data_IF_642703503848
#
_entry.id   IF_642703503848
#
_cell.length_a   1.000
_cell.length_b   1.000
_cell.length_c   1.000
_cell.angle_alpha   90.00
_cell.angle_beta   90.00
_cell.angle_gamma   90.00
#
_symmetry.space_group_name_H-M   'P 1'
#
loop_
_entity.id
_entity.type
_entity.pdbx_description
1 polymer ?
#
# COMPACT_ATOMS: atom_id res chain seq x y z
N UNK A 1 -19.72 18.38 -10.50
CA UNK A 1 -18.16 19.40 -9.48
C UNK A 1 -17.07 18.94 -9.92
N UNK A 2 -15.96 19.76 -10.20
CA UNK A 2 -14.83 19.34 -10.36
C UNK A 2 -13.77 18.69 -9.25
N UNK A 3 -12.71 18.02 -10.31
CA UNK A 3 -11.94 17.63 -9.36
C UNK A 3 -11.26 18.55 -8.36
N UNK A 4 -10.83 19.27 -9.17
CA UNK A 4 -10.17 20.47 -8.12
C UNK A 4 -10.86 21.10 -6.66
N UNK A 5 -12.28 21.25 -6.90
CA UNK A 5 -13.22 21.57 -6.44
C UNK A 5 -13.32 20.58 -5.12
N UNK A 6 -13.39 19.19 -5.39
CA UNK A 6 -13.74 17.87 -4.73
C UNK A 6 -11.81 17.93 -3.90
N UNK A 7 -10.95 18.23 -4.36
CA UNK A 7 -9.70 18.70 -3.31
C UNK A 7 -9.56 19.64 -3.14
N UNK A 8 -10.02 20.84 -2.98
CA UNK A 8 -10.21 21.75 -2.22
C UNK A 8 -11.07 22.02 -0.78
N UNK A 9 -12.75 20.79 -0.65
CA UNK A 9 -13.30 20.95 0.17
C UNK A 9 -12.30 19.79 1.08
N UNK A 10 -12.20 18.67 0.46
CA UNK A 10 -11.67 17.69 1.06
C UNK A 10 -10.27 18.15 1.78
N UNK A 11 -9.42 18.67 1.18
CA UNK A 11 -8.50 19.01 1.82
C UNK A 11 -8.07 20.68 2.36
N UNK A 12 -8.86 21.65 2.18
CA UNK A 12 -9.19 22.87 2.96
C UNK A 12 -7.71 23.48 2.32
N UNK A 13 -7.24 23.07 1.11
CA UNK A 13 -6.05 23.94 1.30
C UNK A 13 -6.14 23.74 -0.91
N UNK A 14 -6.09 25.50 -0.79
CA UNK A 14 -5.67 26.26 -1.93
C UNK A 14 -5.12 25.35 -2.99
N UNK A 15 -3.96 26.02 -2.36
CA UNK A 15 -2.25 24.95 -3.06
C UNK A 15 -2.72 23.75 -3.66
N UNK A 16 -3.08 22.57 -2.51
CA UNK A 16 -3.31 21.72 -3.02
C UNK A 16 -4.29 21.15 -4.06
N UNK A 17 -5.27 21.98 -4.15
CA UNK A 17 -6.42 21.96 -5.37
C UNK A 17 -5.62 22.56 -7.13
N UNK A 18 -4.37 23.56 -6.40
CA UNK A 18 -4.18 24.43 -7.95
C UNK A 18 -3.34 23.43 -8.14
N UNK A 19 -2.26 22.58 -7.38
CA UNK A 19 -1.40 21.82 -7.58
C UNK A 19 -1.67 20.56 -8.72
N UNK A 20 -3.14 20.03 -8.54
CA UNK A 20 -3.49 19.34 -9.38
C UNK A 20 -3.45 19.90 -10.80
N UNK A 21 -3.03 21.01 -11.45
CA UNK A 21 -3.05 21.37 -12.63
C UNK A 21 -1.74 21.69 -12.95
N UNK A 22 -0.71 21.37 -12.23
CA UNK A 22 0.67 21.91 -12.37
C UNK A 22 1.11 20.89 -13.26
N UNK A 23 2.26 21.23 -14.25
CA UNK A 23 2.23 20.32 -15.58
C UNK A 23 4.10 20.07 -15.03
N UNK A 24 4.40 20.78 -14.07
CA UNK A 24 5.82 20.52 -13.78
C UNK A 24 5.62 19.69 -12.62
N UNK A 25 6.64 18.87 -12.35
CA UNK A 25 6.84 18.26 -11.11
C UNK A 25 7.88 18.88 -10.16
N UNK A 26 7.12 18.95 -8.93
CA UNK A 26 8.39 19.57 -7.92
C UNK A 26 7.14 19.13 -6.45
N UNK A 27 8.05 18.98 -5.24
CA UNK A 27 7.86 19.00 -3.80
C UNK A 27 6.99 19.92 -3.85
N UNK A 28 5.43 19.60 -3.21
CA UNK A 28 4.82 20.31 -2.61
C UNK A 28 4.29 19.78 -1.21
N UNK A 29 3.44 20.15 -0.10
CA UNK A 29 3.05 19.54 0.87
C UNK A 29 1.50 20.20 1.18
N UNK A 30 0.65 19.31 2.36
CA UNK A 30 0.18 19.57 2.55
C UNK A 30 -0.55 18.81 4.18
N UNK A 31 -1.19 19.80 5.01
CA UNK A 31 -1.39 19.41 6.13
C UNK A 31 -2.26 18.45 6.33
N UNK A 32 -1.70 17.82 7.27
CA UNK A 32 -2.83 16.53 7.48
C UNK A 32 -2.52 16.00 8.91
N UNK A 33 -3.17 16.19 9.91
CA UNK A 33 -3.15 15.85 11.57
C UNK A 33 -2.26 16.51 11.86
N UNK A 34 -1.82 17.97 11.76
CA UNK A 34 -0.96 18.68 12.06
C UNK A 34 0.65 18.70 12.13
N UNK A 35 0.23 17.62 10.81
CA UNK A 35 1.72 17.11 10.25
C UNK A 35 2.14 17.49 8.93
N UNK A 36 2.99 18.24 8.33
CA UNK A 36 3.48 17.78 7.27
C UNK A 36 3.14 16.69 6.14
N UNK A 37 2.56 16.45 5.06
CA UNK A 37 2.95 15.70 4.28
C UNK A 37 3.14 16.01 3.12
N UNK A 38 4.12 15.43 2.38
CA UNK A 38 4.73 15.91 1.24
C UNK A 38 4.61 14.83 0.01
N UNK A 39 4.27 15.51 -1.43
CA UNK A 39 3.82 14.91 -2.31
C UNK A 39 4.62 15.67 -3.46
N UNK A 40 4.89 14.97 -4.81
CA UNK A 40 5.07 15.36 -6.01
C UNK A 40 4.03 15.87 -6.45
N UNK A 41 4.25 17.08 -7.38
CA UNK A 41 2.78 17.47 -8.48
C UNK A 41 3.14 16.71 -9.64
N UNK A 42 2.08 16.94 -10.41
CA UNK A 42 1.95 16.15 -11.60
C UNK A 42 2.32 14.32 -11.03
N UNK A 43 1.92 13.58 -10.30
CA UNK A 43 1.67 12.41 -10.60
C UNK A 43 0.85 12.10 -9.79
N UNK A 44 0.31 10.97 -9.46
CA UNK A 44 -0.36 9.65 -8.80
C UNK A 44 -0.53 10.59 -7.19
N UNK A 45 0.52 11.09 -6.43
CA UNK A 45 0.71 11.11 -5.21
C UNK A 45 -0.36 11.88 -5.01
N UNK A 46 -1.32 12.96 -5.55
CA UNK A 46 -1.91 13.53 -4.92
C UNK A 46 -3.14 12.73 -4.77
N UNK A 47 -3.36 11.87 -5.59
CA UNK A 47 -4.87 10.79 -6.00
C UNK A 47 -4.64 9.85 -4.47
N UNK A 48 -3.22 9.57 -4.54
CA UNK A 48 -3.15 8.85 -2.96
C UNK A 48 -3.46 9.37 -1.41
N UNK A 49 -3.18 10.55 -1.61
CA UNK A 49 -3.31 11.65 -0.49
C UNK A 49 -5.26 11.66 -0.51
N UNK A 50 -5.86 12.17 -1.46
CA UNK A 50 -6.99 12.01 -2.09
C UNK A 50 -7.85 11.06 -1.36
N UNK A 51 -7.23 9.70 -1.59
CA UNK A 51 -8.23 8.35 -1.70
C UNK A 51 -7.60 7.78 0.09
N UNK A 52 -6.47 7.98 0.44
CA UNK A 52 -6.23 7.48 1.80
C UNK A 52 -6.34 8.36 3.19
N UNK A 53 -6.71 9.67 2.99
CA UNK A 53 -6.13 10.30 3.87
C UNK A 53 -7.39 11.21 4.06
N UNK A 54 -8.15 11.55 2.69
CA UNK A 54 -8.76 12.70 2.78
C UNK A 54 -10.28 12.08 2.54
N UNK A 55 -10.39 10.58 2.59
CA UNK A 55 -11.83 10.24 2.86
C UNK A 55 -12.21 9.69 4.03
N UNK A 56 -13.35 9.58 4.15
CA UNK A 56 -13.94 8.71 5.46
C UNK A 56 -13.25 7.42 5.78
N UNK A 57 -12.66 6.54 6.46
CA UNK A 57 -12.30 5.61 6.97
C UNK A 57 -12.83 4.30 6.01
N UNK A 58 -14.18 4.47 5.89
CA UNK A 58 -15.16 3.30 5.09
C UNK A 58 -15.31 3.61 3.79
N UNK A 59 -14.29 4.99 2.91
CA UNK A 59 -14.45 4.90 1.63
C UNK A 59 -12.74 5.26 1.63
N UNK A 60 -11.64 4.77 2.20
CA UNK A 60 -10.32 4.90 1.74
C UNK A 60 -10.37 3.98 1.28
N UNK A 61 -8.84 4.08 0.58
CA UNK A 61 -8.82 2.72 -0.91
C UNK A 61 -8.36 1.41 -0.23
N UNK A 62 -8.03 1.54 1.03
CA UNK A 62 -7.64 0.70 2.26
C UNK A 62 -8.50 0.68 3.17
N UNK A 63 -9.54 -0.98 3.24
CA UNK A 63 -9.84 -0.49 4.68
C UNK A 63 -9.47 -1.39 6.00
N UNK A 64 -9.31 -0.93 7.21
CA UNK A 64 -8.11 -1.45 7.86
C UNK A 64 -9.60 -1.26 9.49
N UNK A 65 -10.28 -2.68 9.52
CA UNK A 65 -10.56 -2.37 10.95
C UNK A 65 -10.02 -2.10 12.28
N UNK A 66 -10.53 -1.40 13.00
CA UNK A 66 -9.36 -1.43 14.26
C UNK A 66 -10.16 -2.06 15.38
N UNK A 67 -10.96 -3.07 14.89
CA UNK A 67 -10.90 -4.62 15.61
C UNK A 67 -9.34 -6.03 15.68
N UNK A 68 -9.04 -5.31 14.34
CA UNK A 68 -7.60 -6.04 14.18
C UNK A 68 -6.80 -5.94 15.99
N UNK A 69 -6.67 -4.47 15.91
CA UNK A 69 -5.70 -3.83 17.33
C UNK A 69 -4.42 -4.72 17.08
N UNK A 70 -3.70 -4.56 15.81
CA UNK A 70 -2.23 -5.15 15.38
C UNK A 70 -1.17 -4.67 16.35
N UNK A 71 -0.32 -4.85 17.00
CA UNK A 71 1.18 -5.01 17.13
C UNK A 71 2.34 -4.34 16.09
N UNK A 72 2.03 -5.41 15.34
CA UNK A 72 2.85 -5.66 14.14
C UNK A 72 2.34 -5.44 12.74
N UNK A 73 2.82 -4.62 12.39
CA UNK A 73 1.90 -4.37 10.61
C UNK A 73 3.21 -3.96 9.61
N UNK A 74 3.00 -5.01 8.63
CA UNK A 74 3.98 -4.41 7.50
C UNK A 74 3.25 -4.03 6.51
N UNK A 75 4.05 -2.75 6.09
CA UNK A 75 3.15 -2.31 5.04
C UNK A 75 4.36 -2.69 3.42
N UNK A 76 3.79 -3.20 2.53
CA UNK A 76 4.26 -3.55 1.32
C UNK A 76 3.81 -2.65 0.27
N UNK A 77 5.29 -2.62 -0.32
CA UNK A 77 4.83 -1.53 -1.64
C UNK A 77 4.17 0.19 -0.64
N UNK A 78 5.41 0.81 0.32
CA UNK A 78 5.15 1.76 0.80
C UNK A 78 5.07 2.85 -0.11
N UNK A 79 5.76 3.04 -0.95
CA UNK A 79 5.06 4.03 -2.15
C UNK A 79 5.99 5.44 -1.37
N UNK A 80 5.25 6.47 -1.26
CA UNK A 80 5.90 8.09 -0.48
C UNK A 80 5.35 8.05 1.01
N UNK A 81 4.80 6.97 1.27
CA UNK A 81 4.28 6.38 3.10
C UNK A 81 3.45 6.83 3.11
N UNK A 82 1.98 7.11 1.91
CA UNK A 82 0.91 7.39 2.42
C UNK A 82 0.02 6.31 3.19
N UNK A 83 -0.14 5.27 3.14
CA UNK A 83 -0.49 4.31 3.98
C UNK A 83 0.25 4.05 5.40
N UNK A 84 1.11 4.16 5.08
CA UNK A 84 2.30 3.86 6.54
C UNK A 84 1.32 5.34 7.69
N UNK A 85 1.52 6.13 7.03
CA UNK A 85 1.22 7.28 7.75
C UNK A 85 -0.30 7.24 8.69
N UNK A 86 -1.00 6.80 7.60
CA UNK A 86 -2.72 5.86 7.60
C UNK A 86 -2.69 5.67 9.07
N UNK A 87 -1.98 4.22 8.75
CA UNK A 87 -2.05 3.03 9.81
C UNK A 87 -1.28 3.57 10.81
N UNK A 88 -0.47 4.12 11.03
CA UNK A 88 -0.21 5.12 12.09
C UNK A 88 -0.79 5.89 12.80
N UNK A 89 -2.00 6.43 12.55
CA UNK A 89 -2.65 7.30 13.04
C UNK A 89 -3.97 6.52 13.53
N UNK A 90 -4.26 5.41 12.48
CA UNK A 90 -5.41 4.64 13.29
C UNK A 90 -4.62 3.44 14.50
N UNK A 91 -3.76 2.94 14.48
CA UNK A 91 -2.78 2.35 15.38
C UNK A 91 -1.36 2.73 16.55
N UNK A 92 -1.95 3.55 17.07
CA UNK A 92 -0.85 4.48 17.29
C UNK A 92 -0.16 3.31 18.12
N UNK A 93 -0.01 2.44 18.67
CA UNK A 93 0.76 1.65 19.66
C UNK A 93 1.54 0.62 18.87
N UNK A 94 0.98 0.22 17.69
CA UNK A 94 1.60 -0.66 16.54
C UNK A 94 2.51 -0.03 15.95
N UNK A 95 3.96 -1.07 15.58
CA UNK A 95 4.98 -1.09 14.90
C UNK A 95 4.74 -1.40 13.53
N UNK A 96 4.90 -0.66 12.84
CA UNK A 96 4.54 -0.03 11.12
C UNK A 96 6.28 -0.21 10.89
N UNK A 97 6.31 -1.14 9.86
CA UNK A 97 7.33 -1.83 9.04
C UNK A 97 7.41 -1.48 7.78
N UNK A 98 7.42 -0.49 7.17
CA UNK A 98 7.18 -0.15 5.49
C UNK A 98 8.32 -0.23 4.65
N UNK A 99 8.05 -0.72 3.52
CA UNK A 99 8.76 -1.44 2.48
C UNK A 99 8.74 -0.69 1.04
N UNK A 100 10.00 -0.24 0.38
CA UNK A 100 9.63 0.77 -0.81
C UNK A 100 10.84 0.51 -1.55
N UNK A 101 10.97 -0.60 -2.70
CA UNK A 101 11.89 -0.48 -3.18
C UNK A 101 12.60 0.87 -4.14
N UNK A 102 11.61 1.51 -4.78
CA UNK A 102 12.15 2.81 -5.65
C UNK A 102 13.05 3.72 -4.79
N UNK A 103 13.83 4.17 -4.99
CA UNK A 103 14.64 4.90 -4.10
C UNK A 103 13.88 6.61 -4.10
N UNK A 104 13.50 6.95 -5.49
CA UNK A 104 12.71 8.16 -5.11
C UNK A 104 11.55 8.44 -4.62
N UNK A 105 10.43 6.96 -4.22
CA UNK A 105 9.76 6.94 -3.41
C UNK A 105 10.03 6.93 -2.14
N UNK A 106 11.58 6.15 -1.96
CA UNK A 106 11.42 6.02 -0.14
C UNK A 106 11.91 7.43 0.10
N UNK A 107 12.82 8.65 -0.85
CA UNK A 107 13.01 9.60 -0.02
C UNK A 107 12.15 10.48 0.01
N UNK A 108 10.74 10.34 -0.64
CA UNK A 108 9.22 11.07 -0.38
C UNK A 108 8.82 10.06 1.12
N UNK A 109 8.65 9.13 0.83
CA UNK A 109 8.85 8.76 2.55
C UNK A 109 9.11 8.87 3.98
N UNK A 110 10.63 8.87 3.39
CA UNK A 110 11.06 9.61 4.36
C UNK A 110 10.69 10.77 5.27
N UNK A 111 10.73 11.89 4.63
CA UNK A 111 10.03 13.11 4.72
C UNK A 111 8.70 12.77 5.28
N UNK A 112 7.59 12.33 4.56
CA UNK A 112 6.24 11.72 5.36
C UNK A 112 6.58 11.17 6.79
N UNK A 113 7.18 9.78 7.05
CA UNK A 113 7.07 9.85 8.22
C UNK A 113 7.63 9.81 9.53
N UNK A 114 8.67 10.84 9.15
CA UNK A 114 9.71 12.19 10.02
C UNK A 114 9.12 12.21 11.33
N UNK A 115 8.11 12.34 11.53
CA UNK A 115 7.08 12.63 12.47
C UNK A 115 6.30 11.67 13.71
N UNK A 116 6.60 10.34 12.42
CA UNK A 116 6.42 9.08 13.91
C UNK A 116 7.05 8.13 13.77
N UNK A 117 7.25 7.87 15.36
CA UNK A 117 8.45 6.84 16.12
C UNK A 117 8.05 5.69 15.73
N UNK A 118 6.79 5.45 15.52
CA UNK A 118 6.57 3.82 15.24
C UNK A 118 6.24 3.45 13.97
N UNK A 119 7.04 3.93 12.77
CA UNK A 119 6.96 3.58 11.38
C UNK A 119 8.51 3.63 11.07
N UNK A 120 9.08 2.52 11.02
CA UNK A 120 10.04 1.86 10.27
C UNK A 120 10.33 1.63 8.62
N UNK A 121 10.91 2.50 7.95
CA UNK A 121 10.96 1.98 6.62
C UNK A 121 12.33 1.02 6.19
N UNK A 122 12.27 0.56 4.82
CA UNK A 122 13.36 -0.08 4.15
C UNK A 122 13.28 0.41 2.64
N UNK A 123 14.03 0.51 2.30
CA UNK A 123 14.93 0.79 0.88
C UNK A 123 15.08 -0.48 0.00
N UNK A 124 14.10 -1.26 0.56
CA UNK A 124 14.23 -2.63 -0.31
C UNK A 124 12.48 -3.27 -0.49
N UNK A 125 12.52 -4.29 -1.92
CA UNK A 125 11.14 -4.97 -2.10
C UNK A 125 11.41 -6.09 -0.72
N UNK A 126 10.08 -6.70 -0.82
CA UNK A 126 9.74 -7.87 -0.53
C UNK A 126 9.69 -9.05 -1.66
N UNK A 127 10.16 -10.68 -1.40
CA UNK A 127 9.71 -11.14 -2.39
C UNK A 127 9.95 -12.99 -1.30
N UNK A 128 10.37 -13.68 -2.58
CA UNK A 128 10.52 -14.98 -2.14
C UNK A 128 11.79 -15.24 -2.25
N UNK A 129 12.47 -14.38 -2.67
CA UNK A 129 13.99 -14.70 -2.48
C UNK A 129 15.01 -13.20 -2.62
N UNK A 130 16.24 -13.18 -2.17
CA UNK A 130 17.12 -12.41 -2.23
C UNK A 130 17.39 -12.23 -3.26
N UNK A 131 18.01 -10.79 -3.68
CA UNK A 131 18.23 -10.35 -5.11
C UNK A 131 18.48 -9.24 -6.01
N UNK A 132 18.82 -8.29 -6.66
CA UNK A 132 18.67 -7.40 -7.94
C UNK A 132 17.70 -7.44 -8.36
N UNK A 133 16.30 -7.04 -8.61
CA UNK A 133 14.98 -7.35 -9.34
C UNK A 133 15.11 -6.03 -10.55
N UNK A 134 14.56 -6.31 -11.60
CA UNK A 134 14.21 -5.30 -12.18
C UNK A 134 12.92 -4.88 -12.42
N UNK A 135 12.70 -3.33 -11.96
CA UNK A 135 11.52 -2.99 -12.13
C UNK A 135 10.97 -2.10 -13.24
N UNK A 136 10.47 -2.16 -14.25
CA UNK A 136 10.10 -1.44 -15.09
C UNK A 136 8.98 -0.72 -14.77
N UNK A 137 9.58 0.53 -15.52
CA UNK A 137 8.97 1.79 -15.20
C UNK A 137 7.61 2.13 -16.72
N UNK A 138 6.21 2.69 -15.81
CA UNK A 138 5.68 3.09 -16.79
C UNK A 138 5.75 4.09 -18.10
N UNK A 139 5.49 4.04 -19.08
CA UNK A 139 5.69 5.36 -20.24
C UNK A 139 4.93 6.37 -19.57
N UNK A 140 3.95 6.17 -18.91
CA UNK A 140 2.72 7.59 -18.52
C UNK A 140 3.66 8.10 -17.26
N UNK A 141 4.40 9.15 -17.57
CA UNK A 141 4.46 10.20 -16.73
C UNK A 141 3.36 10.61 -15.38
N UNK A 142 2.38 10.40 -15.93
CA UNK A 142 1.45 10.86 -14.56
C UNK A 142 1.32 9.51 -13.85
N UNK A 143 1.98 8.43 -13.98
CA UNK A 143 1.53 7.31 -13.20
C UNK A 143 2.83 6.93 -12.79
N UNK A 144 3.50 7.93 -11.87
CA UNK A 144 5.16 7.12 -11.22
C UNK A 144 4.63 6.31 -9.61
N UNK A 145 3.06 5.57 -10.08
CA UNK A 145 2.91 4.38 -8.94
C UNK A 145 3.11 3.02 -10.15
N UNK A 146 2.81 3.34 -11.49
CA UNK A 146 2.61 2.42 -12.22
C UNK A 146 4.03 2.23 -12.87
N UNK A 147 4.42 1.30 -11.76
CA UNK A 147 5.88 0.41 -11.91
C UNK A 147 5.51 -1.13 -11.46
N UNK A 148 5.91 -2.35 -12.82
CA UNK A 148 5.33 -3.69 -12.96
C UNK A 148 6.68 -4.12 -12.21
N UNK A 149 6.95 -5.41 -11.88
CA UNK A 149 7.87 -6.56 -11.70
C UNK A 149 7.83 -7.12 -12.93
N UNK A 150 6.96 -7.16 -13.83
CA UNK A 150 6.96 -8.10 -15.29
C UNK A 150 6.90 -7.04 -16.29
N UNK A 151 7.32 -7.24 -17.45
CA UNK A 151 7.12 -6.94 -18.61
C UNK A 151 6.01 -6.74 -19.24
N UNK A 152 5.67 -5.16 -19.72
CA UNK A 152 4.07 -5.55 -20.69
C UNK A 152 4.22 -6.65 -21.45
N UNK A 153 2.95 -7.60 -20.85
CA UNK A 153 2.27 -8.48 -21.69
C UNK A 153 1.84 -8.06 -23.24
N UNK A 154 1.92 -6.94 -23.37
CA UNK A 154 1.07 -6.20 -24.97
C UNK A 154 2.49 -5.82 -25.78
N UNK A 155 3.48 -6.08 -25.06
CA UNK A 155 4.92 -5.72 -25.75
C UNK A 155 5.20 -4.49 -26.66
N UNK A 156 4.55 -3.05 -25.77
CA UNK A 156 4.77 -1.79 -25.69
C UNK A 156 5.86 -1.83 -24.97
N UNK A 157 7.11 -1.12 -25.74
CA UNK A 157 8.39 -1.19 -25.19
C UNK A 157 8.51 -0.79 -24.01
N UNK A 158 8.06 -0.96 -22.60
CA UNK A 158 9.10 -0.69 -21.24
C UNK A 158 10.01 -0.36 -21.86
N UNK A 159 10.67 0.65 -22.13
CA UNK A 159 12.15 0.94 -22.33
C UNK A 159 13.50 0.86 -21.79
N UNK A 160 12.69 1.17 -20.50
CA UNK A 160 12.93 2.29 -18.49
C UNK A 160 12.71 1.24 -17.13
N UNK A 161 14.22 0.53 -16.64
CA UNK A 161 14.32 -0.24 -15.46
C UNK A 161 14.75 0.23 -14.47
N UNK A 162 14.67 0.04 -13.26
CA UNK A 162 15.56 0.65 -12.23
C UNK A 162 15.91 -0.78 -11.39
N UNK A 163 16.78 -1.17 -11.32
CA UNK A 163 17.24 -2.15 -10.52
C UNK A 163 17.32 -2.06 -9.00
N UNK A 164 16.30 -2.69 -8.19
CA UNK A 164 15.60 -2.54 -6.66
C UNK A 164 16.58 -3.75 -5.69
N UNK A 165 16.82 -3.77 -5.11
CA UNK A 165 17.39 -4.86 -3.98
C UNK A 165 16.10 -5.00 -3.23
N UNK A 166 15.87 -6.67 -3.78
CA UNK A 166 14.77 -7.51 -3.04
C UNK A 166 15.48 -8.48 -2.07
N UNK A 167 14.85 -8.70 -1.03
CA UNK A 167 15.32 -9.37 0.33
C UNK A 167 13.77 -10.49 0.15
N UNK A 168 14.33 -11.63 0.88
CA UNK A 168 12.74 -13.03 1.16
C UNK A 168 12.81 -11.93 2.38
N UNK A 169 10.92 -12.07 2.65
CA UNK A 169 10.18 -11.85 3.62
C UNK A 169 10.69 -12.16 4.89
N UNK A 170 10.97 -14.13 4.57
CA UNK A 170 11.26 -14.28 6.11
C UNK A 170 12.88 -14.13 6.74
N UNK A 171 13.86 -13.81 6.05
CA UNK A 171 14.92 -13.25 6.27
C UNK A 171 14.47 -12.03 6.90
N UNK A 172 14.07 -11.13 6.68
CA UNK A 172 13.50 -9.63 7.19
C UNK A 172 12.80 -9.82 8.55
N UNK A 173 11.95 -11.00 8.61
CA UNK A 173 11.28 -11.27 9.90
C UNK A 173 12.22 -11.86 10.86
N UNK A 174 13.20 -12.59 10.10
CA UNK A 174 13.96 -13.09 11.26
C UNK A 174 14.93 -11.93 11.50
N UNK A 175 15.45 -11.04 10.73
CA UNK A 175 16.09 -10.14 11.16
C UNK A 175 15.74 -9.22 11.94
N UNK A 176 14.50 -8.41 12.31
CA UNK A 176 13.53 -7.93 12.73
C UNK A 176 13.28 -8.56 14.32
N UNK A 177 13.44 -10.37 14.39
CA UNK A 177 13.42 -10.86 15.86
C UNK A 177 11.57 -10.93 15.71
N UNK A 178 11.04 -10.95 15.04
CA UNK A 178 9.49 -10.88 15.12
C UNK A 178 8.87 -12.92 15.09
N UNK A 179 8.17 -12.02 15.86
CA UNK A 179 6.96 -13.61 16.06
C UNK A 179 5.80 -13.75 16.18
N UNK A 180 5.45 -12.30 15.28
CA UNK A 180 3.92 -12.38 14.27
C UNK A 180 3.95 -11.40 13.47
N UNK A 181 3.19 -10.98 12.40
CA UNK A 181 2.63 -9.96 12.12
C UNK A 181 1.52 -10.06 12.02
N UNK A 182 0.43 -8.91 12.22
CA UNK A 182 -0.82 -9.07 12.90
C UNK A 182 -1.74 -8.31 11.38
N UNK A 183 -0.94 -7.47 10.68
CA UNK A 183 -1.94 -6.73 9.90
C UNK A 183 -0.49 -6.63 8.71
N UNK A 184 -1.14 -6.89 7.57
CA UNK A 184 -0.36 -6.72 6.37
C UNK A 184 -1.16 -6.05 5.31
N UNK A 185 -0.68 -4.67 4.81
CA UNK A 185 -0.94 -3.75 3.40
C UNK A 185 0.12 -4.47 2.03
N UNK A 186 -0.30 -5.29 1.12
CA UNK A 186 0.75 -5.56 0.20
C UNK A 186 -0.08 -4.45 -1.18
N UNK A 187 0.36 -4.13 -1.82
CA UNK A 187 0.07 -3.64 -3.32
C UNK A 187 1.74 -3.20 -3.31
N UNK A 188 2.30 -3.97 -4.28
CA UNK A 188 3.58 -4.63 -5.32
C UNK A 188 3.33 -4.48 -6.49
N UNK A 189 2.60 -4.16 -7.07
CA UNK A 189 2.57 -4.53 -9.17
C UNK A 189 2.74 -5.76 -9.44
N UNK A 190 2.25 -6.81 -8.90
CA UNK A 190 2.36 -8.18 -9.41
C UNK A 190 3.00 -9.39 -8.51
N UNK A 191 3.81 -8.69 -7.44
CA UNK A 191 5.08 -9.89 -6.96
C UNK A 191 3.55 -9.76 -5.65
N UNK A 192 2.45 -9.70 -5.68
CA UNK A 192 1.79 -10.24 -4.22
C UNK A 192 1.61 -11.88 -4.13
N UNK A 193 1.21 -12.45 -4.94
CA UNK A 193 1.55 -14.06 -4.84
C UNK A 193 2.61 -14.61 -4.63
N UNK A 194 3.68 -13.95 -5.04
CA UNK A 194 4.86 -14.81 -4.40
C UNK A 194 5.53 -14.60 -3.07
N UNK A 195 5.32 -13.29 -2.65
CA UNK A 195 5.44 -12.94 -1.30
C UNK A 195 4.67 -13.45 0.02
N UNK A 196 3.51 -13.66 -0.67
CA UNK A 196 2.43 -14.08 0.43
C UNK A 196 2.57 -15.40 0.67
N UNK A 197 3.05 -16.24 -0.91
CA UNK A 197 2.68 -17.58 -0.32
C UNK A 197 4.26 -18.48 -0.29
N UNK A 198 5.12 -17.25 -0.18
CA UNK A 198 6.44 -17.35 0.30
C UNK A 198 6.91 -17.42 1.83
N UNK A 199 5.42 -16.52 2.56
CA UNK A 199 5.70 -16.47 3.78
C UNK A 199 5.82 -17.38 4.75
N UNK A 200 6.40 -18.09 5.78
CA UNK A 200 5.88 -19.14 6.21
C UNK A 200 4.95 -18.99 7.09
N UNK A 201 3.97 -20.05 7.04
CA UNK A 201 2.36 -20.18 7.23
C UNK A 201 2.48 -19.38 8.44
N UNK A 202 2.96 -20.22 9.31
CA UNK A 202 2.67 -19.71 10.95
C UNK A 202 2.89 -18.38 11.41
N UNK A 203 3.12 -17.21 10.26
CA UNK A 203 3.01 -15.58 10.67
C UNK A 203 1.47 -15.36 9.80
N UNK A 204 1.17 -16.52 8.77
CA UNK A 204 -0.18 -16.02 8.12
C UNK A 204 -1.50 -16.47 9.27
N UNK A 205 -0.81 -17.68 9.84
CA UNK A 205 -1.77 -17.85 10.35
C UNK A 205 -2.53 -17.29 12.19
N UNK A 206 -1.16 -16.21 12.38
CA UNK A 206 -1.21 -15.17 13.38
C UNK A 206 -1.56 -13.79 12.88
N UNK A 207 -1.41 -13.78 11.87
CA UNK A 207 -2.16 -12.63 10.39
C UNK A 207 -3.58 -12.57 10.90
N UNK A 208 -4.08 -11.33 10.99
CA UNK A 208 -5.58 -11.46 11.29
C UNK A 208 -6.57 -10.66 10.18
N UNK A 209 -5.80 -9.65 9.26
CA UNK A 209 -5.81 -9.11 8.35
C UNK A 209 -4.66 -8.85 7.34
N UNK A 210 -5.37 -8.97 6.10
CA UNK A 210 -4.19 -8.74 4.84
C UNK A 210 -5.01 -7.80 3.91
N UNK A 211 -4.88 -6.76 3.84
CA UNK A 211 -5.70 -5.79 2.46
C UNK A 211 -4.24 -5.59 1.57
N UNK A 212 -4.76 -5.04 0.15
CA UNK A 212 -3.89 -5.25 -0.88
C UNK A 212 -4.61 -4.90 -2.26
N UNK A 213 -3.99 -4.45 -3.25
CA UNK A 213 -4.46 -4.48 -4.48
C UNK A 213 -3.91 -5.75 -5.33
N UNK A 214 -4.20 -6.30 -6.33
CA UNK A 214 -4.42 -7.27 -7.29
C UNK A 214 -3.90 -6.91 -8.56
N UNK A 215 -2.39 -7.34 -8.91
CA UNK A 215 -2.09 -7.02 -10.18
C UNK A 215 -1.40 -8.04 -11.42
N UNK A 216 -1.47 -9.52 -10.66
CA UNK A 216 -0.83 -10.45 -11.56
C UNK A 216 -2.00 -11.60 -12.26
N UNK A 217 -0.92 -12.48 -12.62
CA UNK A 217 -1.90 -13.86 -13.39
C UNK A 217 -2.86 -14.51 -12.55
N UNK A 218 -1.75 -14.60 -10.95
CA UNK A 218 -2.15 -15.60 -9.99
C UNK A 218 -2.69 -15.08 -9.02
N UNK A 219 -3.68 -14.05 -9.52
CA UNK A 219 -4.75 -14.06 -8.41
C UNK A 219 -5.59 -14.85 -7.45
N UNK A 220 -6.38 -15.01 -8.39
CA UNK A 220 -7.51 -16.35 -7.94
C UNK A 220 -6.57 -17.26 -6.98
N UNK A 221 -5.41 -17.18 -7.41
CA UNK A 221 -4.79 -18.98 -6.51
C UNK A 221 -4.09 -17.80 -5.33
N UNK A 222 -4.06 -16.72 -5.32
CA UNK A 222 -3.33 -16.07 -3.58
C UNK A 222 -4.76 -16.25 -3.52
N UNK A 223 -6.19 -15.72 -3.69
CA UNK A 223 -7.03 -15.60 -2.95
C UNK A 223 -7.89 -16.98 -2.39
N UNK A 224 -7.32 -18.29 -2.97
CA UNK A 224 -7.71 -19.31 -2.71
C UNK A 224 -6.91 -19.93 -1.75
N UNK A 225 -5.64 -19.85 -1.80
CA UNK A 225 -4.57 -19.77 -0.61
C UNK A 225 -5.18 -19.26 0.47
N UNK A 226 -5.09 -18.09 0.41
CA UNK A 226 -5.46 -16.98 1.86
C UNK A 226 -6.92 -17.88 2.47
N UNK A 227 -8.26 -18.11 1.50
CA UNK A 227 -9.13 -18.76 2.12
C UNK A 227 -8.98 -20.19 2.34
N UNK A 228 -7.59 -21.39 2.18
CA UNK A 228 -7.75 -22.67 2.64
C UNK A 228 -7.21 -22.13 4.03
N UNK A 229 -6.01 -21.03 4.25
CA UNK A 229 -5.65 -20.22 5.58
C UNK A 229 -6.58 -19.85 6.59
N UNK A 230 -7.85 -20.32 6.48
CA UNK A 230 -8.92 -19.46 7.02
C UNK A 230 -9.35 -17.83 7.03
N UNK A 231 -8.88 -17.37 5.77
CA UNK A 231 -9.57 -15.97 6.01
C UNK A 231 -10.53 -15.85 4.81
N UNK A 232 -11.59 -14.65 4.94
CA UNK A 232 -12.67 -14.70 4.69
C UNK A 232 -12.73 -13.36 3.54
N UNK A 233 -12.20 -13.12 2.16
CA UNK A 233 -11.93 -12.60 1.39
C UNK A 233 -12.81 -11.64 1.07
N UNK A 234 -12.88 -10.42 0.72
CA UNK A 234 -13.79 -9.40 0.24
C UNK A 234 -13.31 -8.77 -0.89
N UNK A 235 -14.14 -8.31 -2.26
CA UNK A 235 -13.46 -8.04 -3.44
C UNK A 235 -14.08 -6.75 -3.70
N UNK A 236 -13.27 -5.55 -3.76
CA UNK A 236 -14.17 -4.22 -4.16
C UNK A 236 -13.75 -4.56 -5.43
N UNK A 237 -14.51 -4.27 -7.40
CA UNK A 237 -13.88 -4.29 -8.11
C UNK A 237 -13.67 -2.86 -8.44
N UNK A 238 -12.79 -2.22 -8.92
CA UNK A 238 -12.45 -1.37 -9.71
C UNK A 238 -13.03 -1.50 -10.66
N UNK A 239 -13.27 -0.42 -12.15
CA UNK A 239 -13.80 -0.72 -13.46
C UNK A 239 -12.85 -0.94 -14.57
N UNK A 240 -11.35 -1.27 -14.50
CA UNK A 240 -10.52 -1.58 -15.23
C UNK A 240 -10.42 -3.33 -14.51
N UNK A 241 -10.88 -3.94 -15.55
CA UNK A 241 -11.22 -5.30 -15.51
C UNK A 241 -10.31 -6.42 -14.97
N UNK A 242 -8.82 -5.86 -14.36
CA UNK A 242 -7.35 -6.02 -13.90
C UNK A 242 -6.98 -6.41 -12.66
N UNK A 243 -7.87 -4.83 -12.11
CA UNK A 243 -7.39 -4.33 -10.48
C UNK A 243 -8.11 -4.47 -9.81
N UNK A 244 -7.66 -5.46 -8.80
CA UNK A 244 -9.38 -5.58 -7.36
C UNK A 244 -8.42 -5.19 -6.41
N UNK A 245 -9.08 -4.41 -5.45
CA UNK A 245 -8.69 -4.27 -4.32
C UNK A 245 -9.17 -5.45 -3.37
N UNK A 246 -8.68 -6.11 -2.17
CA UNK A 246 -8.78 -7.20 -1.48
C UNK A 246 -8.98 -6.74 -0.44
N UNK A 247 -9.66 -8.03 0.31
CA UNK A 247 -9.49 -7.53 2.05
C UNK A 247 -9.61 -9.19 2.27
N UNK A 248 -8.66 -9.51 3.40
CA UNK A 248 -8.71 -11.10 3.99
C UNK A 248 -8.37 -11.09 5.25
N UNK A 249 -9.87 -11.70 6.03
CA UNK A 249 -9.88 -10.92 7.32
C UNK A 249 -10.22 -12.49 7.87
N UNK A 250 -9.78 -12.78 9.16
CA UNK A 250 -9.87 -13.83 10.34
C UNK A 250 -11.41 -13.70 10.28
N UNK A 251 -11.87 -14.81 10.64
CA UNK A 251 -13.33 -15.07 11.31
C UNK A 251 -13.75 -14.46 12.25
N UNK A 252 -12.73 -14.60 13.06
CA UNK A 252 -12.80 -13.40 14.60
C UNK A 252 -12.98 -12.45 14.78
N UNK A 253 -12.13 -11.77 13.27
CA UNK A 253 -12.19 -10.00 13.46
C UNK A 253 -13.72 -9.68 12.69
N UNK A 254 -13.95 -10.48 11.59
CA UNK A 254 -15.19 -10.60 10.90
C UNK A 254 -16.11 -10.74 11.83
N UNK A 255 -16.88 -11.47 12.66
CA UNK A 255 -17.79 -11.62 13.87
C UNK A 255 -17.74 -10.35 14.84
N UNK A 256 -17.08 -9.53 14.43
CA UNK A 256 -16.66 -8.05 15.60
C UNK A 256 -16.86 -6.90 14.76
N UNK A 257 -17.13 -7.15 13.35
CA UNK A 257 -17.17 -5.85 12.70
C UNK A 257 -18.98 -5.50 12.52
N UNK A 258 -19.43 -4.34 12.72
CA UNK A 258 -20.92 -3.66 12.78
C UNK A 258 -21.00 -4.56 11.45
N UNK A 259 -22.62 -4.47 10.72
CA UNK A 259 -23.16 -4.98 10.03
C UNK A 259 -23.14 -3.58 8.70
N UNK A 260 -23.02 -1.96 9.40
CA UNK A 260 -22.95 -1.17 8.23
C UNK A 260 -21.35 -1.22 7.79
N UNK A 261 -20.09 -2.10 8.40
CA UNK A 261 -18.85 -2.36 8.23
C UNK A 261 -18.78 -2.87 6.90
N UNK A 262 -19.16 -4.44 7.51
CA UNK A 262 -19.07 -5.23 6.60
C UNK A 262 -20.03 -5.13 4.83
N UNK A 263 -21.20 -4.30 5.34
CA UNK A 263 -21.83 -3.79 3.95
C UNK A 263 -20.75 -2.65 2.99
N UNK A 264 -19.31 -2.32 3.58
CA UNK A 264 -18.38 -1.50 2.83
C UNK A 264 -17.32 -2.11 2.67
N UNK A 265 -17.58 -3.62 2.72
CA UNK A 265 -15.97 -4.13 2.38
C UNK A 265 -16.97 -4.86 1.46
#
# INVERSE_FOLDING_TARGET
>A
MSKGFKYFIKSKSFNFAKDLNNKKQNISSISWNNKQVFYRTSTSDMTLIYEILLQPKYKSEYFFPIEVNPKVIFDIGGNIGITAIYLSALFPEAKIYSFEPMSENFEILKKNIQYYENIQAFNIGLGSKNGNFKIYLSNDLENYGGTSFYPDPTGNKLESYVECEVKNINDIIKKLNLDSIDLIKIDTEGAEYDILTSLEEKFLHKTSWVSGELHGNRDFELLNYLEGLGFSISLNKEIDNRLFMFNAGKKAIISKLSRKTIKSL
#
